data_IF_606931930785
#
_entry.id   IF_606931930785
#
_cell.length_a   1.000
_cell.length_b   1.000
_cell.length_c   1.000
_cell.angle_alpha   90.00
_cell.angle_beta   90.00
_cell.angle_gamma   90.00
#
_symmetry.space_group_name_H-M   'P 1'
#
loop_
_entity.id
_entity.type
_entity.pdbx_description
1 polymer ?
#
# COMPACT_ATOMS: atom_id res chain seq x y z
N UNK A 1 -6.57 -16.63 14.04
CA UNK A 1 -6.69 -15.30 14.05
C UNK A 1 -7.62 -14.72 12.56
N UNK A 2 -8.28 -13.81 12.67
CA UNK A 2 -8.60 -13.66 11.09
C UNK A 2 -7.52 -12.67 10.22
N UNK A 3 -7.44 -13.06 8.89
CA UNK A 3 -6.25 -12.67 7.70
C UNK A 3 -5.66 -11.70 8.42
N UNK A 4 -6.68 -10.57 8.65
CA UNK A 4 -6.62 -9.30 9.07
C UNK A 4 -5.56 -8.76 10.31
N UNK A 5 -6.18 -9.41 11.00
CA UNK A 5 -5.52 -9.48 12.81
C UNK A 5 -4.06 -9.79 12.34
N UNK A 6 -3.77 -10.61 11.83
CA UNK A 6 -2.42 -11.23 11.75
C UNK A 6 -1.55 -10.17 10.56
N UNK A 7 -1.85 -10.01 9.42
CA UNK A 7 -1.65 -8.89 8.67
C UNK A 7 -1.29 -7.91 9.49
N UNK A 8 -2.46 -7.22 10.39
CA UNK A 8 -1.69 -5.71 11.37
C UNK A 8 -0.74 -6.23 12.11
N UNK A 9 -0.95 -7.34 12.94
CA UNK A 9 0.51 -7.71 13.69
C UNK A 9 1.85 -7.76 12.81
N UNK A 10 1.77 -8.48 12.34
CA UNK A 10 2.94 -8.49 11.18
C UNK A 10 3.55 -7.14 10.19
N UNK A 11 2.91 -6.57 9.73
CA UNK A 11 3.04 -5.03 9.01
C UNK A 11 3.09 -3.74 9.63
N UNK A 12 2.17 -3.68 10.82
CA UNK A 12 2.21 -2.69 11.43
C UNK A 12 3.48 -3.16 12.93
N UNK A 13 3.27 -4.32 13.25
CA UNK A 13 3.92 -5.07 14.35
C UNK A 13 5.48 -4.57 14.42
N UNK A 14 6.24 -4.15 12.86
CA UNK A 14 7.44 -4.42 12.52
C UNK A 14 7.41 -3.10 13.03
N UNK A 15 6.87 -1.63 12.64
CA UNK A 15 7.06 -0.58 12.80
C UNK A 15 7.02 -0.27 14.44
N UNK A 16 6.09 -0.79 15.39
CA UNK A 16 5.95 -0.85 16.89
C UNK A 16 7.35 -1.60 17.29
N UNK A 17 7.98 -3.00 16.95
CA UNK A 17 8.93 -3.03 17.23
C UNK A 17 10.59 -1.96 17.18
N UNK A 18 10.41 -1.35 15.83
CA UNK A 18 11.05 -0.26 15.62
C UNK A 18 10.98 1.45 16.20
N UNK A 19 10.00 1.22 17.15
CA UNK A 19 9.40 2.53 18.22
C UNK A 19 9.20 3.97 16.76
N UNK A 20 8.54 3.25 15.78
CA UNK A 20 7.81 4.15 14.57
C UNK A 20 6.39 4.39 15.01
N UNK A 21 5.83 3.28 16.17
CA UNK A 21 4.23 3.41 16.46
C UNK A 21 3.80 2.54 17.66
N UNK A 22 3.63 3.37 18.33
CA UNK A 22 3.35 3.33 19.76
C UNK A 22 2.12 2.03 20.41
N UNK A 23 1.36 2.00 19.24
CA UNK A 23 0.63 0.93 19.33
C UNK A 23 -0.46 0.14 18.09
N UNK A 24 -0.71 -1.40 18.32
CA UNK A 24 -1.41 -1.62 17.25
C UNK A 24 -2.88 -1.15 16.83
N UNK A 25 -3.83 -1.27 15.81
CA UNK A 25 -4.89 -0.79 15.90
C UNK A 25 -5.70 -2.01 15.88
N UNK A 26 -6.82 -2.26 16.01
CA UNK A 26 -7.37 -3.10 15.89
C UNK A 26 -7.61 -3.66 14.59
N UNK A 27 -8.52 -4.97 13.96
CA UNK A 27 -9.21 -5.31 12.70
C UNK A 27 -10.02 -3.99 12.29
N UNK A 28 -11.03 -3.62 13.24
CA UNK A 28 -12.07 -2.63 13.18
C UNK A 28 -11.53 -1.32 12.55
N UNK A 29 -10.70 -0.67 13.61
CA UNK A 29 -10.01 0.49 13.12
C UNK A 29 -9.32 0.48 12.03
N UNK A 30 -8.72 -0.55 11.70
CA UNK A 30 -7.98 -0.68 10.03
C UNK A 30 -9.12 -0.86 8.90
N UNK A 31 -10.56 -1.21 9.24
CA UNK A 31 -11.14 -1.42 8.23
C UNK A 31 -11.89 -0.02 8.19
N UNK A 32 -12.54 0.62 9.14
CA UNK A 32 -12.95 1.67 8.86
C UNK A 32 -12.10 2.83 8.30
N UNK A 33 -10.46 2.83 8.75
CA UNK A 33 -9.33 3.32 8.22
C UNK A 33 -9.48 3.31 6.89
N UNK A 34 -9.48 2.34 6.49
CA UNK A 34 -9.40 1.89 4.49
C UNK A 34 -10.81 2.43 4.37
N UNK A 35 -11.90 2.94 4.35
CA UNK A 35 -13.04 3.38 3.91
C UNK A 35 -13.15 4.65 4.05
N UNK A 36 -12.39 5.12 5.00
CA UNK A 36 -11.65 6.93 4.96
C UNK A 36 -10.66 7.53 3.97
N UNK A 37 -9.82 6.33 3.54
CA UNK A 37 -8.45 6.39 2.86
C UNK A 37 -9.30 6.03 1.27
N UNK A 38 -10.44 5.68 0.87
CA UNK A 38 -10.84 4.81 -0.48
C UNK A 38 -10.99 6.59 -1.40
N UNK A 39 -11.09 7.67 -1.32
CA UNK A 39 -11.40 9.27 -1.71
C UNK A 39 -9.92 9.38 -2.10
N UNK A 40 -8.65 9.14 -1.06
CA UNK A 40 -7.27 9.04 -1.58
C UNK A 40 -6.99 8.12 -2.35
N UNK A 41 -7.31 6.57 -2.61
CA UNK A 41 -7.03 5.73 -3.42
C UNK A 41 -7.77 5.81 -4.63
N UNK A 42 -8.76 6.25 -4.75
CA UNK A 42 -9.76 6.09 -5.93
C UNK A 42 -9.12 7.23 -6.89
N UNK A 43 -9.18 8.35 -6.04
CA UNK A 43 -8.69 9.78 -6.70
C UNK A 43 -7.61 9.69 -7.22
N UNK A 44 -6.83 10.81 -8.48
CA UNK A 44 -5.69 11.12 -9.06
C UNK A 44 -5.69 12.85 -8.44
N UNK A 45 -4.51 12.79 -8.11
CA UNK A 45 -3.90 14.12 -7.82
C UNK A 45 -3.95 14.90 -9.63
N UNK A 46 -4.34 16.21 -9.52
CA UNK A 46 -4.38 16.95 -10.17
C UNK A 46 -3.07 16.91 -11.16
N UNK A 47 -1.35 16.73 -10.59
CA UNK A 47 -0.42 16.40 -11.28
C UNK A 47 -0.24 15.11 -12.22
N UNK A 48 -0.77 13.96 -11.21
CA UNK A 48 -0.86 12.65 -11.66
C UNK A 48 -1.76 12.36 -13.01
N UNK A 49 -2.97 13.49 -12.93
CA UNK A 49 -3.87 13.67 -14.01
C UNK A 49 -3.43 13.97 -15.12
N UNK A 50 -2.54 15.52 -15.21
CA UNK A 50 -2.06 15.93 -16.37
C UNK A 50 -0.64 14.84 -16.69
N UNK A 51 0.17 14.55 -15.98
CA UNK A 51 1.01 13.68 -16.26
C UNK A 51 0.62 12.34 -17.13
N UNK A 52 -0.21 11.10 -15.92
CA UNK A 52 -0.36 10.13 -17.02
C UNK A 52 -1.39 10.09 -18.44
N UNK A 53 -1.94 11.35 -18.12
CA UNK A 53 -2.68 11.64 -19.67
C UNK A 53 -2.24 12.46 -20.76
N UNK A 54 -0.94 12.51 -20.32
CA UNK A 54 -0.35 13.25 -21.29
C UNK A 54 0.37 11.84 -22.72
N UNK A 55 0.36 10.92 -22.55
CA UNK A 55 0.49 9.93 -23.49
C UNK A 55 -0.96 8.86 -23.44
N UNK A 56 -1.00 8.27 -24.77
CA UNK A 56 -2.12 7.61 -25.31
C UNK A 56 -2.28 6.29 -24.24
N UNK A 57 -0.96 5.61 -23.31
CA UNK A 57 -0.36 4.80 -22.84
C UNK A 57 -1.26 5.19 -21.69
N UNK A 58 -1.31 5.78 -20.96
CA UNK A 58 -1.87 6.66 -19.47
C UNK A 58 -3.19 6.97 -19.36
N UNK A 59 -3.97 7.11 -20.78
CA UNK A 59 -5.17 7.32 -20.59
C UNK A 59 -6.00 6.07 -19.89
N UNK A 60 -6.74 5.88 -19.18
CA UNK A 60 -7.60 5.62 -17.85
C UNK A 60 -8.18 4.22 -18.71
N UNK A 61 -8.58 4.20 -19.85
CA UNK A 61 -9.34 3.24 -20.67
C UNK A 61 -7.66 2.13 -21.53
N UNK A 62 -7.17 2.62 -21.15
CA UNK A 62 -5.81 1.25 -21.89
C UNK A 62 -4.92 1.04 -20.91
N UNK A 63 -4.35 2.24 -19.87
CA UNK A 63 -3.76 2.13 -18.56
C UNK A 63 -4.08 1.03 -17.78
N UNK A 64 -5.78 1.32 -17.35
CA UNK A 64 -6.07 0.47 -15.97
C UNK A 64 -6.39 -1.25 -16.61
N UNK A 65 -6.49 -1.24 -18.18
CA UNK A 65 -6.70 -2.54 -18.63
C UNK A 65 -5.41 -3.54 -18.38
N UNK A 66 -4.17 -2.59 -18.98
CA UNK A 66 -2.75 -3.23 -18.70
C UNK A 66 -2.33 -3.94 -17.31
N UNK A 67 -2.27 -2.74 -16.82
CA UNK A 67 -1.92 -2.49 -15.15
C UNK A 67 -2.96 -3.54 -14.30
N UNK A 68 -4.09 -4.36 -14.94
CA UNK A 68 -4.93 -5.34 -14.53
C UNK A 68 -4.32 -6.49 -14.69
N UNK A 69 -3.98 -6.43 -16.48
CA UNK A 69 -3.02 -7.89 -16.55
C UNK A 69 -1.86 -8.11 -16.21
N UNK A 70 -0.81 -6.95 -15.61
CA UNK A 70 0.22 -7.28 -14.90
C UNK A 70 0.26 -7.15 -13.53
N UNK A 71 -1.15 -7.17 -12.95
CA UNK A 71 -1.15 -7.35 -11.49
C UNK A 71 -2.83 -7.50 -11.13
N UNK A 72 -3.88 -8.48 -11.18
CA UNK A 72 -4.81 -8.86 -11.42
C UNK A 72 -5.51 -8.17 -10.03
N UNK A 73 -4.56 -8.12 -8.88
CA UNK A 73 -4.69 -7.48 -7.53
C UNK A 73 -5.21 -5.84 -7.83
N UNK A 74 -5.20 -4.91 -8.71
CA UNK A 74 -5.03 -3.80 -8.68
C UNK A 74 -6.62 -3.66 -8.91
N UNK A 75 -7.32 -4.86 -9.36
CA UNK A 75 -9.31 -4.93 -9.04
C UNK A 75 -9.63 -4.67 -7.67
N UNK A 76 -8.80 -4.46 -6.73
CA UNK A 76 -9.18 -4.51 -5.49
C UNK A 76 -8.71 -3.66 -4.82
N UNK A 77 -9.39 -2.56 -4.13
CA UNK A 77 -9.34 -1.58 -3.72
C UNK A 77 -8.90 -1.78 -1.35
N UNK A 78 -8.34 -2.04 -1.27
CA UNK A 78 -7.85 -2.24 0.27
C UNK A 78 -6.83 -1.75 0.84
N UNK A 79 -6.20 -1.74 2.31
CA UNK A 79 -5.25 -1.07 2.75
C UNK A 79 -4.09 -1.55 2.39
N UNK A 80 -3.45 -2.46 1.55
CA UNK A 80 -2.56 -3.30 1.17
C UNK A 80 -1.98 -4.28 1.90
N UNK A 81 -2.44 -4.65 3.47
CA UNK A 81 -2.28 -5.08 4.36
C UNK A 81 -2.21 -6.77 4.53
N UNK A 82 -3.01 -7.54 3.33
CA UNK A 82 -3.17 -8.35 3.36
C UNK A 82 -2.49 -9.04 2.06
N UNK A 83 -2.13 -7.97 1.57
CA UNK A 83 -1.10 -8.44 -0.22
C UNK A 83 0.40 -8.62 0.40
N UNK A 84 0.57 -9.53 -0.71
CA UNK A 84 2.15 -10.66 -0.86
C UNK A 84 3.10 -9.24 -1.21
N UNK A 85 4.09 -8.83 -1.13
CA UNK A 85 4.89 -8.00 -1.62
C UNK A 85 4.96 -8.10 -2.83
N UNK A 86 5.04 -9.27 -3.81
CA UNK A 86 4.85 -9.25 -5.32
C UNK A 86 4.33 -8.59 -6.01
N UNK A 87 3.08 -8.26 -5.30
CA UNK A 87 1.42 -7.72 -5.50
C UNK A 87 1.69 -5.99 -5.45
N UNK A 88 2.01 -5.94 -4.51
CA UNK A 88 2.76 -4.11 -3.87
C UNK A 88 3.95 -4.18 -4.78
N UNK A 89 4.39 -4.47 -5.11
CA UNK A 89 6.20 -4.23 -6.59
C UNK A 89 5.33 -3.93 -7.83
N UNK A 90 4.52 -5.04 -7.66
CA UNK A 90 3.51 -4.90 -9.34
C UNK A 90 3.16 -3.60 -9.51
N UNK A 91 2.07 -3.18 -8.25
CA UNK A 91 1.30 -1.86 -8.20
C UNK A 91 2.55 -0.67 -8.33
N UNK A 92 3.06 -0.65 -7.80
CA UNK A 92 4.42 0.50 -7.59
C UNK A 92 4.90 0.50 -8.95
N UNK A 93 5.87 -0.45 -9.20
CA UNK A 93 6.49 -0.44 -10.93
C UNK A 93 5.16 -0.30 -12.29
N UNK A 94 4.00 -0.37 -12.23
CA UNK A 94 2.92 -0.16 -13.00
C UNK A 94 2.28 0.76 -12.81
N UNK A 95 2.10 1.63 -11.50
CA UNK A 95 1.40 2.91 -11.15
C UNK A 95 2.34 3.61 -10.88
N UNK A 96 2.02 5.40 -11.48
CA UNK A 96 2.72 6.52 -11.31
C UNK A 96 1.86 6.77 -9.54
N UNK A 97 3.37 6.94 -8.98
CA UNK A 97 2.97 7.83 -7.62
C UNK A 97 3.72 8.85 -7.47
N UNK A 98 2.90 10.06 -6.84
CA UNK A 98 3.94 11.13 -6.18
C UNK A 98 4.90 10.36 -5.27
N UNK A 99 6.20 11.51 -5.46
CA UNK A 99 6.91 10.98 -4.11
C UNK A 99 6.43 10.50 -2.56
N UNK A 100 5.31 11.46 -2.54
CA UNK A 100 4.53 12.00 -1.44
C UNK A 100 3.90 10.81 -1.06
N UNK A 101 3.46 9.75 -2.27
CA UNK A 101 2.84 8.92 -1.63
C UNK A 101 3.45 7.80 -1.90
N UNK A 102 4.31 7.47 -2.01
CA UNK A 102 5.17 5.96 -2.56
C UNK A 102 5.73 5.70 -1.12
N UNK A 103 5.61 6.39 0.12
CA UNK A 103 5.62 6.33 1.53
C UNK A 103 5.17 5.39 2.01
N UNK A 104 3.49 4.87 1.77
CA UNK A 104 3.01 4.15 2.29
C UNK A 104 3.32 2.69 1.88
N UNK A 105 3.57 2.94 0.56
CA UNK A 105 3.75 1.59 0.12
C UNK A 105 5.27 1.18 0.07
N UNK A 106 6.64 1.66 0.37
CA UNK A 106 7.59 1.29 0.45
C UNK A 106 7.90 0.74 2.33
N UNK A 107 6.54 1.44 3.07
CA UNK A 107 6.73 0.84 4.29
C UNK A 107 5.65 -0.31 4.37
N UNK A 108 4.75 -0.39 3.91
CA UNK A 108 4.35 -1.61 3.65
C UNK A 108 5.07 -3.17 3.15
N UNK A 109 6.23 -2.30 2.29
CA UNK A 109 7.14 -3.88 1.50
C UNK A 109 8.51 -4.10 2.80
N UNK A 110 8.90 -2.25 3.34
CA UNK A 110 9.76 -2.66 4.45
C UNK A 110 9.13 -3.88 5.69
N UNK A 111 7.92 -4.08 6.13
CA UNK A 111 7.53 -4.72 6.75
C UNK A 111 7.91 -6.10 6.49
N UNK A 112 7.78 -6.45 5.19
CA UNK A 112 8.23 -7.88 4.80
C UNK A 112 9.53 -8.26 4.87
N UNK A 113 9.89 -9.59 4.81
CA UNK A 113 11.12 -9.94 4.88
C UNK A 113 11.45 -9.83 3.69
N UNK A 114 12.42 -8.71 2.60
CA UNK A 114 12.88 -8.87 1.69
C UNK A 114 12.32 -7.96 0.90
N UNK A 115 11.26 -7.30 0.99
CA UNK A 115 9.94 -6.86 0.06
C UNK A 115 10.72 -5.75 -0.48
N UNK A 116 11.30 -5.12 0.21
CA UNK A 116 12.36 -3.84 -0.36
C UNK A 116 13.49 -4.24 -1.23
N UNK A 117 14.28 -5.37 -1.47
CA UNK A 117 14.91 -6.10 -2.12
C UNK A 117 14.03 -6.48 -3.24
N UNK A 118 12.75 -6.82 -2.76
CA UNK A 118 12.09 -7.40 -4.32
C UNK A 118 11.94 -6.09 -5.27
N UNK A 119 11.35 -5.07 -4.59
CA UNK A 119 11.11 -4.05 -5.18
C UNK A 119 12.20 -3.20 -5.66
N UNK A 120 13.32 -3.35 -5.77
CA UNK A 120 14.95 -3.12 -6.31
C UNK A 120 15.23 -3.68 -7.23
N UNK A 121 15.16 -5.16 -6.79
CA UNK A 121 15.37 -6.16 -8.22
C UNK A 121 14.45 -5.86 -9.05
N UNK A 122 13.48 -5.47 -9.02
CA UNK A 122 12.41 -5.40 -9.90
C UNK A 122 12.16 -4.25 -10.99
N UNK A 123 12.18 -3.17 -10.15
CA UNK A 123 12.63 -1.80 -10.60
C UNK A 123 13.83 -1.57 -11.56
N UNK A 124 14.92 -2.18 -11.23
CA UNK A 124 16.40 -2.27 -11.78
C UNK A 124 16.40 -3.05 -13.41
N UNK A 125 15.13 -4.59 -13.10
CA UNK A 125 14.95 -4.95 -14.65
C UNK A 125 14.49 -4.14 -15.67
N UNK A 126 13.05 -2.99 -14.87
CA UNK A 126 12.70 -2.44 -15.88
C UNK A 126 13.16 -0.87 -16.30
N UNK A 127 14.32 -0.55 -15.09
CA UNK A 127 15.52 0.43 -16.17
C UNK A 127 16.00 -0.04 -16.88
N UNK A 128 16.41 -1.09 -16.87
CA UNK A 128 18.14 -1.99 -17.93
C UNK A 128 16.96 -2.70 -18.76
N UNK A 129 16.00 -3.09 -19.21
CA UNK A 129 15.30 -3.36 -19.67
C UNK A 129 15.40 -4.64 -19.82
N UNK A 130 15.38 -5.46 -18.85
CA UNK A 130 15.49 -6.88 -18.58
C UNK A 130 14.28 -7.74 -18.66
N UNK A 131 13.19 -7.21 -18.72
CA UNK A 131 12.21 -7.92 -18.83
C UNK A 131 10.92 -7.34 -19.66
N UNK A 132 10.45 -8.16 -20.71
CA UNK A 132 9.41 -7.55 -21.58
C UNK A 132 8.19 -6.98 -21.29
N UNK A 133 7.97 -6.44 -19.79
CA UNK A 133 7.19 -5.32 -19.67
C UNK A 133 7.52 -4.42 -19.58
N UNK A 134 9.33 -3.85 -19.74
CA UNK A 134 10.08 -2.41 -19.41
C UNK A 134 9.04 -1.65 -20.52
N UNK A 135 9.21 -1.78 -21.99
CA UNK A 135 8.50 -0.98 -22.16
C UNK A 135 6.90 -0.53 -22.45
N UNK A 136 6.43 -1.25 -21.51
CA UNK A 136 4.91 -0.97 -21.09
C UNK A 136 4.88 -0.18 -19.58
N UNK A 137 5.92 -0.89 -19.08
CA UNK A 137 5.54 -0.31 -17.55
C UNK A 137 6.00 1.18 -17.93
N UNK A 138 7.57 1.44 -18.49
CA UNK A 138 7.95 2.86 -18.66
C UNK A 138 6.95 3.75 -19.08
N UNK A 139 5.81 3.24 -20.42
CA UNK A 139 5.15 3.81 -21.22
C UNK A 139 3.79 4.47 -20.35
N UNK A 140 3.40 2.90 -19.02
CA UNK A 140 2.07 3.77 -18.56
C UNK A 140 2.69 4.06 -17.02
N UNK A 141 3.56 4.72 -17.24
CA UNK A 141 3.95 5.38 -15.88
C UNK A 141 4.11 6.60 -16.38
N UNK A 142 4.87 6.76 -17.19
CA UNK A 142 5.46 8.04 -18.37
C UNK A 142 5.92 9.19 -17.81
N UNK A 143 6.87 8.44 -16.78
CA UNK A 143 7.78 9.82 -15.94
C UNK A 143 8.92 9.53 -15.94
N UNK A 144 10.29 9.89 -16.48
CA UNK A 144 11.28 9.69 -17.05
C UNK A 144 12.26 9.49 -15.34
N UNK A 145 12.87 8.36 -15.53
CA UNK A 145 13.62 8.02 -14.59
C UNK A 145 12.55 7.38 -13.52
N UNK A 146 11.63 7.55 -12.99
CA UNK A 146 10.73 6.61 -12.30
C UNK A 146 11.10 5.69 -11.38
N UNK A 147 11.58 4.55 -12.30
CA UNK A 147 11.82 3.48 -12.11
C UNK A 147 13.08 3.12 -11.18
N UNK A 148 13.90 4.04 -11.61
CA UNK A 148 15.44 4.43 -11.30
C UNK A 148 15.52 5.01 -9.28
N UNK A 149 14.07 6.05 -9.61
CA UNK A 149 13.47 6.56 -8.28
C UNK A 149 13.13 5.85 -6.84
N UNK A 150 12.65 4.69 -7.53
CA UNK A 150 11.98 3.44 -7.17
C UNK A 150 12.92 2.97 -6.22
N UNK A 151 14.54 2.49 -7.07
CA UNK A 151 15.66 2.19 -6.73
C UNK A 151 16.03 2.59 -5.43
N UNK A 152 16.38 3.68 -5.71
CA UNK A 152 16.87 5.03 -4.83
C UNK A 152 15.63 4.63 -3.34
N UNK A 153 14.56 4.93 -3.60
CA UNK A 153 13.61 4.55 -2.53
C UNK A 153 13.45 3.50 -1.58
N UNK A 154 13.79 2.79 -2.46
CA UNK A 154 13.83 1.32 -1.83
C UNK A 154 15.33 1.50 -1.04
N UNK A 155 16.37 1.50 -1.17
CA UNK A 155 17.57 2.13 -0.46
C UNK A 155 17.76 2.64 0.71
N UNK A 156 16.94 4.29 0.34
CA UNK A 156 16.58 4.91 1.40
C UNK A 156 15.53 4.22 2.58
N UNK A 157 14.22 3.68 1.98
CA UNK A 157 13.53 2.85 3.28
C UNK A 157 14.00 2.09 4.17
N UNK A 158 15.39 1.74 3.54
CA UNK A 158 15.85 0.19 4.80
C UNK A 158 16.45 1.05 5.64
N UNK A 159 16.73 2.12 5.58
CA UNK A 159 17.39 3.42 6.72
C UNK A 159 16.00 4.25 7.21
N UNK A 160 14.92 3.81 6.90
CA UNK A 160 13.72 4.47 7.54
C UNK A 160 13.25 5.82 7.49
N UNK A 161 14.38 6.42 6.12
CA UNK A 161 14.14 7.40 5.13
C UNK A 161 13.24 7.55 4.05
N UNK A 162 12.13 8.26 4.38
CA UNK A 162 11.11 8.29 3.44
C UNK A 162 10.78 9.61 2.56
N UNK A 163 10.13 9.91 1.54
CA UNK A 163 9.89 11.20 0.82
C UNK A 163 9.19 12.10 1.81
N UNK A 164 9.13 12.84 1.22
CA UNK A 164 8.55 14.45 2.45
C UNK A 164 7.28 13.82 1.84
N UNK A 165 6.33 14.16 3.06
CA UNK A 165 4.62 14.41 2.75
C UNK A 165 3.89 15.61 2.21
N UNK A 166 4.80 17.06 2.14
CA UNK A 166 4.78 17.85 1.55
C UNK A 166 3.32 17.95 0.19
N UNK A 167 2.12 18.82 0.82
CA UNK A 167 0.87 18.33 -0.34
C UNK A 167 0.30 17.10 -0.31
N UNK A 168 0.15 16.16 0.75
CA UNK A 168 -0.44 15.48 1.01
C UNK A 168 -0.97 15.28 2.16
N UNK A 169 -2.02 14.14 2.65
CA UNK A 169 -2.76 13.94 3.91
C UNK A 169 -1.94 12.82 4.61
N UNK A 170 -0.98 13.55 5.63
CA UNK A 170 0.16 12.44 6.53
C UNK A 170 -0.31 11.49 6.59
N UNK A 171 -2.29 11.40 7.15
CA UNK A 171 -2.83 10.37 7.65
C UNK A 171 -2.74 9.37 6.63
N UNK A 172 -2.33 9.23 5.42
CA UNK A 172 -2.67 8.51 4.27
C UNK A 172 -1.32 8.29 3.57
N UNK A 173 -0.77 8.94 3.56
CA UNK A 173 1.16 9.27 2.91
C UNK A 173 1.49 8.09 3.75
N UNK A 174 1.85 7.59 4.61
CA UNK A 174 2.59 6.35 5.28
C UNK A 174 1.77 5.83 5.42
N UNK A 175 1.81 4.57 6.21
CA UNK A 175 1.23 3.28 6.63
C UNK A 175 1.49 3.50 8.42
N UNK A 176 2.67 4.45 8.79
CA UNK A 176 2.70 4.36 10.03
C UNK A 176 1.75 5.61 10.27
N UNK A 177 1.24 6.74 9.54
CA UNK A 177 0.18 7.97 9.31
C UNK A 177 -0.83 7.17 9.69
N UNK A 178 -1.16 6.09 8.46
CA UNK A 178 -2.52 5.29 8.38
C UNK A 178 -2.29 4.60 9.70
N UNK A 179 -1.93 4.17 10.24
CA UNK A 179 -1.93 3.20 11.44
C UNK A 179 -2.05 4.23 12.74
N UNK A 180 -1.79 5.64 13.31
CA UNK A 180 -2.08 6.36 14.18
C UNK A 180 -3.75 7.13 13.56
N UNK A 181 -3.94 6.95 12.50
CA UNK A 181 -4.90 7.85 12.40
C UNK A 181 -5.96 6.47 12.59
N UNK A 182 -5.84 4.89 12.38
CA UNK A 182 -6.78 4.12 12.70
C UNK A 182 -7.13 4.23 14.21
N UNK A 183 -6.00 4.06 14.66
CA UNK A 183 -5.39 4.05 16.67
C UNK A 183 -6.81 5.26 16.81
N UNK A 184 -6.44 6.80 16.31
CA UNK A 184 -7.04 7.50 17.06
C UNK A 184 -8.71 7.13 17.42
N UNK A 185 -9.43 6.41 15.90
CA UNK A 185 -10.93 5.59 16.28
C UNK A 185 -11.15 4.87 17.50
N UNK A 186 -12.42 5.55 17.91
CA UNK A 186 -13.01 4.29 18.99
C UNK A 186 -12.57 2.59 18.40
N UNK A 187 -12.52 2.19 19.62
CA UNK A 187 -12.39 0.57 19.14
C UNK A 187 -13.49 0.15 19.37
N UNK A 188 -14.53 -0.36 18.18
CA UNK A 188 -15.66 -0.70 18.23
C UNK A 188 -15.55 -2.12 17.70
N UNK A 189 -16.38 -3.01 17.68
CA UNK A 189 -17.05 -2.99 18.97
C UNK A 189 -16.16 -3.00 19.73
N UNK A 190 -16.17 -2.88 21.15
CA UNK A 190 -15.61 -3.24 22.50
C UNK A 190 -15.80 -4.38 22.42
N UNK A 191 -15.08 -5.28 23.05
CA UNK A 191 -14.98 -6.56 23.55
C UNK A 191 -16.24 -6.85 23.95
N UNK A 192 -17.30 -7.19 23.67
CA UNK A 192 -18.34 -7.68 24.08
C UNK A 192 -19.97 -6.71 23.81
N UNK A 193 -19.45 -5.72 23.71
CA UNK A 193 -20.35 -5.05 22.71
C UNK A 193 -21.92 -5.85 22.29
N UNK A 194 -21.25 -6.81 21.50
CA UNK A 194 -22.99 -7.77 20.78
C UNK A 194 -22.94 -8.65 22.05
N UNK A 195 -22.38 -8.91 23.23
CA UNK A 195 -22.91 -10.09 23.94
C UNK A 195 -22.82 -11.74 23.67
N UNK A 196 -22.38 -11.95 22.19
CA UNK A 196 -22.52 -12.70 21.83
C UNK A 196 -21.14 -14.06 22.40
N UNK A 197 -21.20 -14.84 23.32
CA UNK A 197 -20.33 -15.63 23.68
C UNK A 197 -20.61 -17.23 22.22
N UNK A 198 -20.16 -17.00 21.24
CA UNK A 198 -20.41 -18.17 20.07
C UNK A 198 -20.27 -19.61 20.80
N UNK A 199 -19.15 -19.24 21.97
CA UNK A 199 -19.13 -20.47 22.53
C UNK A 199 -20.52 -21.21 23.71
N UNK A 200 -21.64 -20.06 23.69
CA UNK A 200 -23.00 -20.59 24.21
C UNK A 200 -23.86 -20.76 23.57
N UNK A 201 -23.62 -20.58 21.76
CA UNK A 201 -24.41 -21.13 21.11
C UNK A 201 -24.36 -22.17 20.72
N UNK A 202 -23.20 -23.05 20.55
CA UNK A 202 -22.77 -24.52 20.57
C UNK A 202 -22.94 -25.24 21.68
N UNK A 203 -23.04 -24.89 22.75
CA UNK A 203 -23.17 -25.43 24.37
C UNK A 203 -24.78 -25.75 23.95
N UNK A 204 -26.03 -25.74 23.62
CA UNK A 204 -27.41 -25.43 23.62
C UNK A 204 -27.61 -26.45 23.32
N UNK A 205 -26.97 -27.19 21.89
CA UNK A 205 -27.33 -28.39 21.27
C UNK A 205 -26.48 -29.95 21.52
N UNK A 206 -26.03 -29.78 22.78
CA UNK A 206 -25.34 -30.79 22.87
C UNK A 206 -26.36 -31.55 24.65
#
# INVERSE_FOLDING_TARGET
>A
MTGTARAIEERMGFFVKHGHLDRLPSPWQVRVGGLAMLPVTLSESERERQRSRSTLMGQVPIRVPLQVLYNPRQLIADSGLTQRPASIVRHVVSVYHEDAFLGYDLQLLQSHPGGLALLREEASKVVEGRTRWAPYLRNLVAWPGYHARLVELADAAERFEYPDVLDVDPRFATLVGFARFCGSMPDWPERGFYGFDLGKLVRRWR
#
